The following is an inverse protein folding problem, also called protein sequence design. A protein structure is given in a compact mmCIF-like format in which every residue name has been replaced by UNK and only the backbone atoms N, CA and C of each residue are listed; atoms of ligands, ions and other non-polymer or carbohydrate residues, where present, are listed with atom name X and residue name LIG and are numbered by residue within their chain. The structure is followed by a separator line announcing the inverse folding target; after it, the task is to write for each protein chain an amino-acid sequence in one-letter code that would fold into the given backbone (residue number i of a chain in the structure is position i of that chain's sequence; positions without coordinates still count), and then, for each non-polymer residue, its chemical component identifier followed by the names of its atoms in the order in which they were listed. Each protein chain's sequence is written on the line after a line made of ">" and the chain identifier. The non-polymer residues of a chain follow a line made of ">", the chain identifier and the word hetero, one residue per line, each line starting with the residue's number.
data_IF_704520103444
#
_entry.id   IF_704520103444
#
_cell.length_a   1.000
_cell.length_b   1.000
_cell.length_c   1.000
_cell.angle_alpha   90.00
_cell.angle_beta   90.00
_cell.angle_gamma   90.00
#
_symmetry.space_group_name_H-M   'P 1'
#
loop_
_entity.id
_entity.type
_entity.pdbx_description
1 polymer ?
#
# COMPACT_ATOMS: atom_id res chain seq x y z
N UNK A 1 -37.72 65.12 -27.44
CA UNK A 1 -37.21 66.50 -26.58
C UNK A 1 -35.50 64.80 -26.54
N UNK A 2 -34.66 64.97 -27.68
CA UNK A 2 -33.17 66.13 -27.81
C UNK A 2 -32.15 65.94 -26.66
N UNK A 3 -31.08 65.46 -26.76
CA UNK A 3 -29.96 65.44 -28.11
C UNK A 3 -29.24 64.51 -27.00
N UNK A 4 -28.55 63.71 -28.50
CA UNK A 4 -27.05 63.92 -29.25
C UNK A 4 -25.05 64.05 -28.35
N UNK A 5 -25.45 62.86 -28.56
CA UNK A 5 -23.61 62.89 -29.79
C UNK A 5 -22.38 63.08 -28.35
N UNK A 6 -21.79 62.27 -28.24
CA UNK A 6 -20.48 62.46 -28.85
C UNK A 6 -19.79 61.45 -28.72
N UNK A 7 -19.02 61.35 -30.15
CA UNK A 7 -17.48 60.28 -30.64
C UNK A 7 -17.05 60.92 -29.87
N UNK A 8 -15.92 59.24 -29.35
CA UNK A 8 -14.85 59.95 -29.76
C UNK A 8 -13.69 58.71 -29.90
N UNK A 9 -13.39 58.72 -31.42
CA UNK A 9 -12.18 57.10 -31.44
C UNK A 9 -10.88 57.69 -31.08
N UNK A 10 -10.46 56.56 -31.04
CA UNK A 10 -9.24 56.32 -30.28
C UNK A 10 -8.81 54.85 -31.02
N UNK A 11 -7.92 54.91 -32.20
CA UNK A 11 -7.34 53.92 -32.72
C UNK A 11 -5.63 53.72 -32.29
N UNK A 12 -5.95 52.36 -31.36
CA UNK A 12 -4.44 51.95 -30.73
C UNK A 12 -4.20 51.04 -31.37
N UNK A 13 -3.16 50.60 -32.40
CA UNK A 13 -2.72 49.67 -33.04
C UNK A 13 -2.24 48.18 -31.89
N UNK A 14 -2.28 47.06 -31.80
CA UNK A 14 -1.63 46.19 -31.53
C UNK A 14 -0.89 45.62 -32.29
N UNK A 15 0.99 45.46 -32.03
CA UNK A 15 1.12 44.85 -32.95
C UNK A 15 1.05 43.28 -32.93
N UNK A 16 0.70 42.41 -34.37
CA UNK A 16 0.78 41.26 -34.11
C UNK A 16 1.97 40.55 -34.82
N UNK A 17 2.46 39.98 -33.77
CA UNK A 17 3.41 38.97 -33.87
C UNK A 17 3.64 38.07 -32.75
N UNK A 18 3.15 36.83 -33.02
CA UNK A 18 3.71 35.43 -32.93
C UNK A 18 4.88 34.73 -33.28
N UNK A 19 5.79 34.40 -32.60
CA UNK A 19 6.33 33.86 -33.23
C UNK A 19 6.16 32.12 -32.93
N UNK A 20 6.05 31.89 -34.67
CA UNK A 20 5.62 30.69 -35.08
C UNK A 20 7.05 29.64 -34.66
N UNK A 21 7.47 29.03 -33.71
CA UNK A 21 8.10 27.97 -34.04
C UNK A 21 8.20 27.41 -32.58
N UNK A 22 7.39 26.25 -32.42
CA UNK A 22 7.12 24.80 -31.89
C UNK A 22 8.05 24.27 -32.23
N UNK A 23 9.50 23.65 -31.40
CA UNK A 23 10.41 22.78 -32.21
C UNK A 23 9.56 21.38 -31.73
N UNK A 24 9.29 20.76 -33.17
CA UNK A 24 8.97 19.44 -33.68
C UNK A 24 10.24 18.30 -33.50
N UNK A 25 10.51 17.90 -32.64
CA UNK A 25 11.04 16.89 -31.94
C UNK A 25 10.53 16.23 -30.71
N UNK A 26 9.71 15.44 -30.76
CA UNK A 26 9.95 14.33 -29.82
C UNK A 26 10.78 13.50 -29.98
N UNK A 27 11.88 13.67 -28.91
CA UNK A 27 12.66 12.35 -28.75
C UNK A 27 12.31 10.92 -29.22
N UNK A 28 12.22 10.58 -30.03
CA UNK A 28 11.99 9.41 -30.15
C UNK A 28 12.74 8.17 -29.14
N UNK A 29 11.89 7.40 -27.86
CA UNK A 29 12.20 6.24 -27.42
C UNK A 29 12.58 5.63 -26.33
N UNK A 30 12.44 6.49 -24.97
CA UNK A 30 12.28 5.97 -23.52
C UNK A 30 11.45 6.37 -22.86
N UNK A 31 10.31 5.80 -22.44
CA UNK A 31 9.59 6.07 -21.54
C UNK A 31 9.93 6.78 -20.17
N UNK A 32 10.11 8.12 -19.61
CA UNK A 32 10.45 8.32 -18.81
C UNK A 32 10.37 7.60 -17.22
N UNK A 33 11.28 7.63 -17.03
CA UNK A 33 11.42 6.69 -15.88
C UNK A 33 9.95 7.18 -14.48
N UNK A 34 9.53 7.51 -14.84
CA UNK A 34 8.00 7.95 -14.50
C UNK A 34 6.59 7.83 -15.13
N UNK A 35 6.80 6.78 -16.05
CA UNK A 35 5.66 6.71 -17.07
C UNK A 35 5.68 5.39 -17.06
N UNK A 36 4.27 4.74 -16.86
CA UNK A 36 4.24 3.24 -17.02
C UNK A 36 3.41 2.86 -18.00
N UNK A 37 4.44 1.67 -18.40
CA UNK A 37 4.15 0.75 -19.95
C UNK A 37 3.11 0.57 -19.90
N UNK A 38 2.40 1.00 -21.43
CA UNK A 38 0.92 1.01 -21.82
C UNK A 38 0.88 -1.11 -21.42
N UNK A 39 -0.24 -0.86 -21.00
CA UNK A 39 -0.60 -2.48 -20.45
C UNK A 39 -2.24 -2.15 -21.58
N UNK A 40 -2.73 -3.60 -22.14
CA UNK A 40 -3.63 -4.76 -22.94
C UNK A 40 -4.76 -3.50 -21.97
N UNK A 41 -5.85 -2.83 -22.93
CA UNK A 41 -6.78 -2.64 -22.45
C UNK A 41 -7.85 -3.40 -21.26
N UNK A 42 -8.09 -4.67 -22.18
CA UNK A 42 -8.12 -6.21 -21.13
C UNK A 42 -7.76 -6.20 -19.81
N UNK A 43 -6.61 -6.19 -19.90
CA UNK A 43 -5.83 -6.38 -18.38
C UNK A 43 -5.95 -5.25 -17.22
N UNK A 44 -6.53 -4.03 -17.66
CA UNK A 44 -6.47 -3.02 -16.63
C UNK A 44 -7.88 -3.19 -16.67
N UNK A 45 -9.29 -3.59 -17.59
CA UNK A 45 -10.46 -3.13 -16.82
C UNK A 45 -10.68 -4.40 -15.69
N UNK A 46 -11.15 -3.55 -14.40
CA UNK A 46 -12.15 -4.20 -13.43
C UNK A 46 -13.71 -4.78 -14.04
N UNK A 47 -13.63 -6.03 -13.76
CA UNK A 47 -15.10 -6.62 -14.27
C UNK A 47 -16.11 -6.19 -13.14
N UNK A 48 -17.31 -6.23 -13.67
CA UNK A 48 -18.87 -5.64 -12.83
C UNK A 48 -17.89 -6.63 -11.05
N UNK A 49 -17.06 -7.67 -11.41
CA UNK A 49 -17.32 -8.50 -10.15
C UNK A 49 -15.92 -9.63 -10.35
N UNK A 50 -14.84 -9.28 -9.91
CA UNK A 50 -13.73 -10.05 -9.28
C UNK A 50 -13.23 -11.42 -8.87
N UNK A 51 -14.35 -12.30 -9.05
CA UNK A 51 -14.81 -13.59 -8.92
C UNK A 51 -13.80 -14.47 -8.25
N UNK A 52 -12.51 -14.43 -8.31
CA UNK A 52 -10.96 -14.85 -7.62
C UNK A 52 -11.11 -14.12 -6.42
N UNK A 53 -11.48 -13.09 -6.25
CA UNK A 53 -11.16 -12.09 -4.97
C UNK A 53 -12.20 -12.45 -4.35
N UNK A 54 -13.73 -12.60 -4.68
CA UNK A 54 -14.56 -13.17 -3.90
C UNK A 54 -14.66 -14.20 -2.86
N UNK A 55 -14.06 -15.26 -3.92
CA UNK A 55 -13.88 -16.90 -3.88
C UNK A 55 -12.78 -17.02 -1.99
N UNK A 56 -11.86 -16.09 -2.74
CA UNK A 56 -10.73 -16.18 -1.66
C UNK A 56 -11.40 -15.53 -0.22
N UNK A 57 -12.08 -14.36 -0.35
CA UNK A 57 -12.87 -13.62 0.84
C UNK A 57 -13.83 -14.49 1.38
N UNK A 58 -14.67 -15.15 1.18
CA UNK A 58 -15.41 -16.20 1.55
C UNK A 58 -14.76 -17.41 1.90
N UNK A 59 -14.28 -18.04 1.15
CA UNK A 59 -12.95 -18.91 1.44
C UNK A 59 -12.54 -19.01 2.63
N UNK A 60 -11.89 -17.41 2.67
CA UNK A 60 -11.06 -17.29 4.18
C UNK A 60 -12.19 -17.00 5.09
N UNK A 61 -13.12 -16.52 5.45
CA UNK A 61 -14.33 -16.75 6.47
C UNK A 61 -14.79 -17.89 6.67
N UNK A 62 -14.70 -18.95 5.04
CA UNK A 62 -15.29 -20.66 6.11
C UNK A 62 -14.27 -21.39 6.45
N UNK A 63 -12.95 -20.66 6.07
CA UNK A 63 -11.88 -21.81 6.79
C UNK A 63 -11.42 -21.30 8.39
N UNK A 64 -11.90 -19.90 8.07
CA UNK A 64 -11.88 -19.25 10.31
C UNK A 64 -12.82 -19.62 10.49
N UNK A 65 -14.64 -19.66 10.23
CA UNK A 65 -15.48 -20.39 11.21
C UNK A 65 -15.21 -22.08 11.41
N UNK A 66 -14.49 -23.15 9.86
CA UNK A 66 -14.11 -24.07 10.47
C UNK A 66 -13.02 -24.50 11.22
N UNK A 67 -12.21 -23.53 11.17
CA UNK A 67 -11.09 -23.83 12.56
C UNK A 67 -11.44 -23.84 14.06
N UNK A 68 -12.79 -22.96 13.95
CA UNK A 68 -13.15 -22.02 15.52
C UNK A 68 -14.16 -23.55 15.72
N UNK A 69 -14.90 -24.33 14.65
CA UNK A 69 -15.83 -25.11 14.98
C UNK A 69 -15.22 -26.45 15.76
N UNK A 70 -14.02 -26.68 14.47
CA UNK A 70 -13.66 -28.03 14.60
C UNK A 70 -12.55 -27.61 15.99
N UNK A 71 -11.90 -26.77 16.66
CA UNK A 71 -11.42 -26.55 17.57
C UNK A 71 -12.13 -26.60 18.90
N UNK A 72 -13.29 -25.75 18.71
CA UNK A 72 -14.14 -25.78 19.69
C UNK A 72 -14.61 -27.25 19.94
N UNK A 73 -15.14 -27.79 18.94
CA UNK A 73 -15.58 -29.23 19.08
C UNK A 73 -14.39 -30.48 19.16
N UNK A 74 -12.86 -30.05 19.46
CA UNK A 74 -12.50 -31.07 20.14
C UNK A 74 -11.62 -32.45 18.50
N UNK A 75 -12.38 -32.07 17.42
CA UNK A 75 -11.68 -32.52 16.26
C UNK A 75 -10.44 -31.91 15.72
N UNK A 76 -10.24 -31.24 16.02
CA UNK A 76 -8.60 -30.82 15.98
C UNK A 76 -8.03 -30.30 17.22
N UNK A 77 -7.17 -30.46 17.12
CA UNK A 77 -6.11 -29.79 18.72
C UNK A 77 -5.76 -28.48 18.00
N UNK A 78 -5.90 -27.66 19.46
CA UNK A 78 -5.79 -26.33 19.48
C UNK A 78 -4.82 -25.57 18.51
N UNK A 79 -3.28 -26.23 18.65
CA UNK A 79 -2.41 -25.68 17.85
C UNK A 79 -2.80 -25.55 16.09
N UNK A 80 -3.01 -26.38 15.53
CA UNK A 80 -3.78 -26.44 13.89
C UNK A 80 -4.78 -25.81 13.78
N UNK A 81 -5.54 -25.92 14.88
CA UNK A 81 -6.49 -24.83 14.64
C UNK A 81 -6.32 -23.53 14.65
N UNK A 82 -6.06 -23.00 15.61
CA UNK A 82 -5.12 -21.55 15.52
C UNK A 82 -4.76 -21.04 14.39
N UNK A 83 -3.58 -22.29 13.98
CA UNK A 83 -2.97 -21.86 13.09
C UNK A 83 -3.74 -21.47 11.57
N UNK A 84 -4.72 -22.86 11.11
CA UNK A 84 -5.52 -22.49 10.21
C UNK A 84 -6.61 -21.05 10.24
N UNK A 85 -7.03 -20.56 11.58
CA UNK A 85 -7.59 -19.43 11.56
C UNK A 85 -6.26 -18.14 11.29
N UNK A 86 -5.09 -18.51 11.60
CA UNK A 86 -3.92 -17.51 11.40
C UNK A 86 -4.24 -17.42 9.99
N UNK A 87 -4.03 -18.64 8.93
CA UNK A 87 -4.30 -18.48 7.46
C UNK A 87 -5.15 -18.10 7.17
N UNK A 88 -6.32 -18.00 7.62
CA UNK A 88 -7.92 -17.11 7.22
C UNK A 88 -7.72 -15.72 7.38
N UNK A 89 -6.67 -15.53 8.24
CA UNK A 89 -7.03 -13.97 8.88
C UNK A 89 -5.76 -13.56 7.56
N UNK A 90 -4.86 -14.02 7.18
CA UNK A 90 -3.87 -14.00 5.94
C UNK A 90 -4.31 -13.41 4.86
N UNK A 91 -4.83 -14.66 4.61
CA UNK A 91 -5.64 -14.71 2.81
C UNK A 91 -6.61 -13.93 3.01
N UNK A 92 -7.24 -13.03 4.05
CA UNK A 92 -8.75 -11.86 4.12
C UNK A 92 -7.51 -10.60 3.69
N UNK A 93 -6.30 -10.48 4.06
CA UNK A 93 -5.67 -9.29 3.50
C UNK A 93 -5.72 -8.96 1.91
N UNK A 94 -5.41 -9.95 1.36
CA UNK A 94 -5.88 -9.92 -0.22
C UNK A 94 -7.05 -9.02 -0.35
N UNK A 95 -8.40 -9.30 -0.61
CA UNK A 95 -9.43 -8.91 -0.18
C UNK A 95 -9.56 -7.74 -0.22
N UNK A 96 -8.96 -7.18 1.14
CA UNK A 96 -8.95 -6.32 2.10
C UNK A 96 -8.01 -5.31 1.11
N UNK A 97 -7.24 -5.24 0.79
CA UNK A 97 -6.07 -4.83 -0.22
C UNK A 97 -6.64 -4.34 -1.57
N UNK A 98 -7.57 -5.51 -2.10
CA UNK A 98 -7.73 -5.30 -3.79
C UNK A 98 -9.10 -4.22 -3.59
N UNK A 99 -10.32 -4.25 -2.42
CA UNK A 99 -11.24 -3.23 -1.98
C UNK A 99 -10.47 -1.78 -1.61
N UNK A 100 -9.23 -1.64 -1.10
CA UNK A 100 -8.45 -0.34 -1.11
C UNK A 100 -8.23 -0.03 -2.40
N UNK A 101 -7.97 -0.50 -3.19
CA UNK A 101 -7.84 -0.04 -4.71
C UNK A 101 -8.67 0.02 -5.78
N UNK A 102 -10.20 -1.00 -4.88
CA UNK A 102 -11.21 -0.43 -6.23
C UNK A 102 -10.87 -1.80 -7.26
N UNK A 103 -10.02 -2.95 -7.31
CA UNK A 103 -9.65 -3.51 -7.96
C UNK A 103 -10.49 -4.73 -8.26
N UNK A 104 -11.33 -4.95 -6.91
CA UNK A 104 -12.31 -6.17 -6.54
C UNK A 104 -13.92 -6.25 -7.28
N UNK A 105 -14.30 -4.67 -7.53
CA UNK A 105 -15.32 -5.08 -8.26
C UNK A 105 -15.47 -3.62 -8.50
N UNK A 106 -16.65 -3.22 -9.84
CA UNK A 106 -16.65 -2.00 -9.94
C UNK A 106 -17.35 -1.35 -8.85
N UNK A 107 -18.68 -1.82 -8.30
CA UNK A 107 -19.30 -1.36 -7.23
C UNK A 107 -18.18 -0.55 -6.17
N UNK A 108 -18.23 0.51 -5.42
CA UNK A 108 -17.70 1.28 -4.76
C UNK A 108 -18.30 0.59 -3.52
N UNK A 109 -19.87 0.33 -2.88
CA UNK A 109 -20.43 -0.39 -2.48
C UNK A 109 -19.27 -1.77 -1.69
N UNK A 110 -19.59 -2.58 -2.96
CA UNK A 110 -19.03 -3.60 -2.80
C UNK A 110 -17.52 -3.60 -2.44
N UNK A 111 -16.86 -3.40 -2.83
CA UNK A 111 -15.30 -2.96 -2.84
C UNK A 111 -15.12 -2.44 -0.98
N UNK A 112 -16.49 -1.69 -0.18
CA UNK A 112 -16.26 -1.34 0.88
C UNK A 112 -16.96 -1.99 1.56
N UNK A 113 -17.92 -3.12 1.79
CA UNK A 113 -18.18 -3.65 2.32
C UNK A 113 -16.92 -5.17 2.31
N UNK A 114 -16.25 -5.77 1.35
CA UNK A 114 -15.47 -6.56 1.55
C UNK A 114 -14.54 -6.04 2.35
N UNK A 115 -13.71 -5.30 1.83
CA UNK A 115 -12.46 -4.64 2.96
C UNK A 115 -13.25 -4.60 4.35
N UNK A 116 -14.04 -3.56 4.47
CA UNK A 116 -14.41 -3.78 6.17
C UNK A 116 -14.21 -5.63 7.03
N UNK A 117 -14.97 -6.37 6.05
CA UNK A 117 -15.08 -7.52 6.35
C UNK A 117 -13.69 -8.09 6.88
N UNK A 118 -13.39 -8.25 5.84
CA UNK A 118 -11.67 -8.58 5.62
C UNK A 118 -11.07 -8.11 6.75
N UNK A 119 -10.91 -6.70 7.24
CA UNK A 119 -10.47 -6.14 8.04
C UNK A 119 -10.92 -6.79 9.50
N UNK A 120 -11.83 -6.96 9.77
CA UNK A 120 -12.04 -7.79 11.05
C UNK A 120 -11.41 -8.90 11.40
N UNK A 121 -11.22 -9.98 10.23
CA UNK A 121 -10.25 -11.09 10.72
C UNK A 121 -8.93 -10.66 11.06
N UNK A 122 -8.47 -9.81 10.47
CA UNK A 122 -7.09 -9.01 11.05
C UNK A 122 -7.03 -8.05 12.03
N UNK A 123 -8.00 -7.79 12.65
CA UNK A 123 -8.49 -6.82 13.59
C UNK A 123 -7.72 -5.03 13.44
N UNK A 124 -8.11 -5.36 11.84
CA UNK A 124 -7.53 -3.49 11.46
C UNK A 124 -8.67 -3.32 10.56
N UNK A 125 -8.75 -1.71 11.43
CA UNK A 125 -10.00 -0.61 10.44
C UNK A 125 -10.07 -0.44 9.09
N UNK A 126 -10.83 -1.03 7.92
CA UNK A 126 -10.27 -0.63 6.73
C UNK A 126 -9.98 0.52 6.27
N UNK A 127 -10.53 1.74 7.18
CA UNK A 127 -10.60 2.65 6.50
C UNK A 127 -8.61 3.48 6.73
N UNK A 128 -8.47 3.18 7.75
CA UNK A 128 -6.93 3.30 8.38
C UNK A 128 -6.15 2.60 7.80
N UNK A 129 -6.44 1.08 7.22
CA UNK A 129 -5.03 0.60 6.16
C UNK A 129 -5.12 0.89 4.70
N UNK A 130 -6.43 1.31 4.24
CA UNK A 130 -6.79 2.00 3.14
C UNK A 130 -5.99 3.37 3.23
N UNK A 131 -6.02 4.27 4.11
CA UNK A 131 -5.20 5.21 4.40
C UNK A 131 -3.79 5.29 3.86
N UNK A 132 -3.36 4.43 4.70
CA UNK A 132 -1.45 4.07 5.28
C UNK A 132 -1.40 3.56 3.73
N UNK A 133 -2.09 2.58 3.16
CA UNK A 133 -1.65 2.02 2.12
C UNK A 133 -1.64 2.59 1.02
N UNK A 134 -2.42 4.14 0.52
CA UNK A 134 -1.99 4.62 -0.57
C UNK A 134 -1.09 5.36 0.00
N UNK A 135 -1.26 5.92 1.05
CA UNK A 135 0.28 6.51 1.59
C UNK A 135 1.28 6.09 0.96
N UNK A 136 1.13 4.87 1.35
CA UNK A 136 2.75 3.78 1.16
C UNK A 136 2.91 4.03 -0.64
N UNK A 137 1.29 3.34 -1.28
CA UNK A 137 2.01 4.10 -3.16
C UNK A 137 2.34 5.44 -3.24
N UNK A 138 1.87 6.25 -2.47
CA UNK A 138 2.54 7.30 -2.81
C UNK A 138 3.63 7.80 -2.68
N UNK A 139 4.47 7.67 -1.64
CA UNK A 139 5.57 7.70 -0.79
C UNK A 139 6.55 6.21 -0.88
N UNK A 140 6.38 5.10 -1.31
CA UNK A 140 7.14 3.92 -1.90
C UNK A 140 8.36 4.32 -0.91
N UNK A 141 9.15 3.71 -0.11
CA UNK A 141 10.68 3.84 0.22
C UNK A 141 11.21 5.05 0.73
N UNK A 142 10.20 6.34 0.61
CA UNK A 142 10.39 7.22 1.64
C UNK A 142 10.96 7.41 2.50
N UNK A 143 11.85 7.32 3.49
CA UNK A 143 11.98 6.58 4.65
C UNK A 143 10.73 7.31 6.19
N UNK A 144 10.62 8.38 5.68
CA UNK A 144 9.79 9.45 6.73
C UNK A 144 8.46 10.09 6.52
N UNK A 145 8.08 9.16 5.49
CA UNK A 145 6.49 9.19 4.78
C UNK A 145 6.03 8.08 4.39
N UNK A 146 6.88 6.87 3.94
CA UNK A 146 6.41 5.37 4.22
C UNK A 146 5.87 4.64 5.19
N UNK A 147 4.85 4.56 5.24
CA UNK A 147 4.23 4.05 6.57
C UNK A 147 4.86 2.28 6.46
N UNK A 148 5.25 1.76 5.50
CA UNK A 148 5.39 0.18 5.39
C UNK A 148 7.01 -0.02 5.74
N UNK A 149 7.37 1.26 5.49
CA UNK A 149 9.32 1.98 5.74
C UNK A 149 9.34 1.36 7.30
N UNK A 150 8.43 1.11 8.00
CA UNK A 150 8.98 0.27 9.33
C UNK A 150 9.06 -0.85 9.53
N UNK A 151 9.03 -1.68 8.45
CA UNK A 151 9.13 -3.34 8.23
C UNK A 151 10.62 -3.93 7.90
N UNK A 152 11.12 -2.61 7.29
CA UNK A 152 12.78 -2.95 6.46
C UNK A 152 13.54 -1.93 7.32
N UNK A 153 13.27 -0.94 8.26
CA UNK A 153 14.21 -0.45 9.39
C UNK A 153 15.32 -0.58 10.45
N UNK A 154 16.17 0.10 10.00
CA UNK A 154 17.13 -0.43 11.07
C UNK A 154 17.72 -1.92 11.46
N UNK A 155 18.47 -2.06 12.46
CA UNK A 155 19.12 -3.43 12.22
C UNK A 155 18.43 -4.94 12.05
N UNK A 156 18.78 -5.63 11.41
CA UNK A 156 18.03 -7.05 11.22
C UNK A 156 17.59 -7.78 11.83
N UNK A 157 18.23 -7.44 13.38
CA UNK A 157 17.95 -8.49 14.57
C UNK A 157 16.63 -7.49 14.86
N UNK A 158 16.03 -6.64 15.08
CA UNK A 158 14.60 -5.65 15.39
C UNK A 158 14.24 -5.92 14.35
N UNK A 159 14.17 -6.85 13.07
CA UNK A 159 12.81 -6.70 12.04
C UNK A 159 11.60 -7.39 12.17
N UNK A 160 12.14 -8.49 13.45
CA UNK A 160 10.95 -9.82 13.58
C UNK A 160 10.15 -9.07 14.27
N UNK A 161 10.64 -8.13 15.50
CA UNK A 161 9.66 -7.05 16.42
C UNK A 161 9.10 -6.30 15.40
N UNK A 162 9.80 -5.21 14.65
CA UNK A 162 8.96 -4.60 13.36
C UNK A 162 8.02 -4.88 12.72
N UNK A 163 8.14 -6.35 12.30
CA UNK A 163 6.94 -7.51 11.85
C UNK A 163 5.72 -7.62 12.67
N UNK A 164 5.68 -7.48 13.96
CA UNK A 164 4.96 -8.26 14.68
C UNK A 164 4.48 -6.71 15.25
N UNK A 165 4.50 -5.63 15.24
CA UNK A 165 4.34 -4.15 15.96
C UNK A 165 3.52 -3.37 13.93
N UNK A 166 3.46 -3.86 12.69
CA UNK A 166 3.74 -3.08 11.90
C UNK A 166 2.15 -2.03 11.82
N UNK A 167 0.86 -2.96 12.56
CA UNK A 167 0.06 -2.49 12.97
C UNK A 167 -0.47 -1.50 14.26
N UNK A 168 0.86 -1.71 14.92
CA UNK A 168 0.98 -0.65 15.82
C UNK A 168 1.56 0.82 15.75
N UNK A 169 2.13 0.22 14.99
CA UNK A 169 2.84 1.23 13.96
C UNK A 169 2.17 2.11 12.62
N UNK A 170 0.66 1.62 12.64
CA UNK A 170 0.47 2.28 11.84
C UNK A 170 -1.04 3.15 13.02
N UNK A 171 -1.45 2.15 13.99
CA UNK A 171 -1.78 3.27 15.22
C UNK A 171 -1.11 4.52 15.55
N UNK A 172 -0.40 4.13 15.68
CA UNK A 172 1.14 5.52 15.97
C UNK A 172 0.88 6.89 15.18
N UNK A 173 0.76 6.02 13.87
CA UNK A 173 0.51 6.80 12.80
C UNK A 173 -0.47 7.92 12.28
N UNK A 174 -1.94 7.14 12.92
CA UNK A 174 -3.21 7.44 12.77
C UNK A 174 -3.49 8.56 13.73
N UNK A 175 -2.74 8.50 15.23
CA UNK A 175 -2.67 9.02 16.34
C UNK A 175 -2.19 10.45 15.41
N UNK A 176 -0.51 10.25 15.27
CA UNK A 176 0.18 11.25 14.83
C UNK A 176 -0.85 12.19 13.82
N UNK A 177 -1.34 11.59 12.85
CA UNK A 177 -1.97 12.14 11.66
C UNK A 177 -3.33 12.45 11.82
N UNK A 178 -4.02 12.12 12.89
CA UNK A 178 -5.35 12.51 13.66
C UNK A 178 -6.29 13.61 12.74
N UNK A 179 -5.85 14.61 12.68
CA UNK A 179 -6.72 15.94 12.23
C UNK A 179 -6.49 15.83 11.01
N UNK A 180 -4.99 15.31 10.01
CA UNK A 180 -5.25 15.49 8.78
C UNK A 180 -6.25 14.55 8.27
N UNK A 181 -6.25 13.53 8.61
CA UNK A 181 -7.86 12.66 7.85
C UNK A 181 -8.89 12.90 7.85
N UNK A 182 -9.89 12.20 6.75
CA UNK A 182 -11.19 12.76 6.62
C UNK A 182 -12.02 12.53 8.10
N UNK A 183 -12.76 13.29 8.39
CA UNK A 183 -13.53 13.02 9.50
C UNK A 183 -14.52 11.40 9.52
N UNK A 184 -14.90 11.47 8.33
CA UNK A 184 -15.53 10.29 8.69
C UNK A 184 -14.90 9.02 8.78
N UNK A 185 -13.23 9.21 7.78
CA UNK A 185 -12.45 8.00 8.08
C UNK A 185 -11.89 7.49 9.26
N UNK A 186 -11.70 9.26 9.94
CA UNK A 186 -11.16 8.93 11.45
C UNK A 186 -12.10 8.59 12.19
N UNK A 187 -13.66 8.84 12.07
CA UNK A 187 -15.13 8.15 13.21
C UNK A 187 -15.11 6.59 12.78
N UNK A 188 -15.02 6.41 11.39
CA UNK A 188 -15.11 4.97 11.59
C UNK A 188 -13.96 3.91 11.80
N UNK A 189 -13.18 4.60 11.84
CA UNK A 189 -11.48 3.89 12.55
C UNK A 189 -11.80 3.53 13.86
N UNK A 190 -12.37 4.95 14.62
CA UNK A 190 -12.00 4.96 16.50
C UNK A 190 -13.86 4.18 16.69
N UNK A 191 -14.62 3.83 15.77
CA UNK A 191 -15.94 3.20 16.10
C UNK A 191 -15.81 2.04 15.74
N UNK A 192 -15.20 1.42 14.99
CA UNK A 192 -14.32 -0.31 14.32
C UNK A 192 -14.09 -0.46 15.73
N UNK A 193 -12.51 0.50 15.82
CA UNK A 193 -11.66 -0.40 17.03
C UNK A 193 -12.47 -0.13 18.54
N UNK A 194 -13.45 0.47 18.85
CA UNK A 194 -14.19 0.22 19.86
C UNK A 194 -15.10 -0.91 19.97
N UNK A 195 -15.51 -1.02 19.15
CA UNK A 195 -16.35 -2.28 18.83
C UNK A 195 -15.62 -3.65 18.98
N UNK A 196 -14.18 -3.57 17.98
CA UNK A 196 -13.68 -5.48 18.46
C UNK A 196 -13.34 -4.58 20.04
N UNK A 197 -13.04 -4.11 20.48
CA UNK A 197 -12.78 -4.00 21.64
C UNK A 197 -13.32 -4.36 23.18
N UNK A 198 -14.99 -3.62 22.53
CA UNK A 198 -16.38 -3.99 23.02
C UNK A 198 -16.73 -5.85 22.87
N UNK A 199 -16.83 -6.19 22.05
CA UNK A 199 -16.38 -7.52 21.22
C UNK A 199 -15.87 -8.32 22.18
N UNK A 200 -14.52 -7.98 22.39
CA UNK A 200 -13.73 -8.32 23.44
C UNK A 200 -13.78 -8.79 24.59
N UNK A 201 -13.92 -7.49 24.91
CA UNK A 201 -14.86 -7.42 26.54
C UNK A 201 -15.90 -8.68 26.63
N UNK A 202 -16.72 -8.24 25.92
CA UNK A 202 -17.71 -8.94 25.97
C UNK A 202 -17.91 -10.59 25.85
N UNK A 203 -17.01 -10.82 25.56
CA UNK A 203 -16.59 -11.94 25.01
C UNK A 203 -16.06 -12.71 26.48
N UNK A 204 -14.76 -11.61 26.94
CA UNK A 204 -14.64 -11.90 28.36
C UNK A 204 -15.39 -12.09 29.86
N UNK A 205 -16.99 -11.20 29.49
CA UNK A 205 -18.10 -10.99 30.44
C UNK A 205 -18.66 -12.35 30.43
N UNK A 206 -18.59 -12.89 29.14
CA UNK A 206 -19.64 -14.15 28.73
C UNK A 206 -18.84 -15.32 29.47
N UNK A 207 -17.59 -15.38 29.54
CA UNK A 207 -16.62 -16.59 29.86
C UNK A 207 -16.37 -16.90 29.27
N UNK A 208 -16.13 -16.84 27.81
CA UNK A 208 -15.42 -17.44 26.35
C UNK A 208 -14.44 -16.78 25.75
N UNK A 209 -14.07 -15.70 26.73
CA UNK A 209 -12.52 -14.73 26.51
C UNK A 209 -11.24 -15.80 25.76
N UNK A 210 -11.30 -16.59 26.60
CA UNK A 210 -10.19 -17.71 26.03
C UNK A 210 -10.59 -18.08 24.29
N UNK A 211 -11.57 -18.67 24.10
CA UNK A 211 -11.73 -18.33 22.33
C UNK A 211 -11.68 -16.94 21.64
N UNK A 212 -12.23 -15.83 22.10
CA UNK A 212 -11.53 -14.47 21.75
C UNK A 212 -10.41 -14.50 21.24
N UNK A 213 -9.39 -14.92 22.60
CA UNK A 213 -7.86 -14.89 22.02
C UNK A 213 -7.51 -16.01 21.35
N UNK A 214 -7.60 -17.26 20.91
CA UNK A 214 -6.78 -18.14 20.74
C UNK A 214 -7.41 -18.52 18.97
N UNK A 215 -8.89 -17.57 18.76
CA UNK A 215 -9.74 -18.02 17.07
C UNK A 215 -9.61 -16.34 16.90
N UNK A 216 -9.10 -15.23 17.42
CA UNK A 216 -9.19 -14.02 16.43
C UNK A 216 -8.28 -12.98 16.74
N UNK A 217 -7.34 -12.86 18.27
CA UNK A 217 -6.40 -12.04 19.04
C UNK A 217 -5.23 -12.91 18.15
N UNK A 218 -4.91 -14.11 18.32
CA UNK A 218 -3.58 -14.46 18.19
C UNK A 218 -3.42 -14.52 16.41
N UNK A 219 -4.71 -15.42 15.83
CA UNK A 219 -4.83 -15.46 14.45
C UNK A 219 -4.09 -14.36 13.68
N UNK A 220 -4.74 -13.19 13.95
CA UNK A 220 -4.95 -11.79 13.94
C UNK A 220 -2.89 -11.48 13.71
N UNK A 221 -2.31 -11.51 15.08
CA UNK A 221 -0.84 -11.26 15.20
C UNK A 221 0.08 -12.00 14.45
N UNK A 222 -0.72 -13.42 14.23
CA UNK A 222 0.67 -13.97 13.38
C UNK A 222 0.18 -13.69 12.18
N UNK A 223 -0.74 -13.49 11.37
CA UNK A 223 -1.31 -13.16 10.30
C UNK A 223 -0.62 -11.89 9.83
N UNK A 224 -0.47 -10.57 11.36
CA UNK A 224 0.07 -9.36 11.18
C UNK A 224 1.41 -9.56 10.37
N UNK A 225 2.39 -10.51 11.80
CA UNK A 225 3.81 -10.79 11.43
C UNK A 225 3.96 -11.25 9.75
N UNK A 226 3.38 -12.14 9.51
CA UNK A 226 3.62 -12.53 8.11
C UNK A 226 3.15 -11.74 6.94
N UNK A 227 2.63 -10.69 7.34
CA UNK A 227 1.63 -10.25 6.40
C UNK A 227 3.08 -8.66 6.32
N UNK A 228 3.56 -8.24 7.50
CA UNK A 228 4.76 -7.23 7.59
C UNK A 228 5.84 -7.79 6.50
N UNK A 229 6.22 -9.44 6.62
CA UNK A 229 7.61 -9.60 6.37
C UNK A 229 7.23 -10.01 4.72
N UNK A 230 5.99 -10.79 4.25
CA UNK A 230 5.84 -10.78 2.55
C UNK A 230 5.21 -9.79 1.74
N UNK A 231 4.49 -9.07 2.29
CA UNK A 231 4.07 -7.88 1.82
C UNK A 231 4.87 -6.36 1.95
N UNK A 232 5.51 -5.84 3.09
CA UNK A 232 5.79 -4.79 3.63
C UNK A 232 7.09 -4.86 3.45
N UNK A 233 7.99 -6.15 3.71
CA UNK A 233 9.38 -5.85 3.62
C UNK A 233 9.78 -6.65 2.52
N UNK A 234 9.71 -8.02 2.72
CA UNK A 234 10.24 -9.30 1.50
C UNK A 234 10.46 -7.89 -0.18
N UNK A 235 8.71 -7.17 -0.89
CA UNK A 235 9.32 -7.13 -2.31
C UNK A 235 9.82 -6.07 -1.82
N UNK A 236 10.14 -4.86 -0.98
CA UNK A 236 10.63 -3.31 -1.18
C UNK A 236 12.04 -3.83 -0.72
N UNK A 237 13.01 -5.02 0.20
CA UNK A 237 14.41 -4.64 0.27
C UNK A 237 15.20 -4.44 -0.45
N UNK A 238 16.04 -3.99 -0.77
CA UNK A 238 16.77 -3.54 0.64
C UNK A 238 16.73 -1.90 1.18
N UNK A 239 14.93 -1.44 0.45
CA UNK A 239 14.31 -0.21 0.66
C UNK A 239 15.35 0.62 0.21
N UNK A 240 16.20 0.96 -0.52
CA UNK A 240 16.92 1.67 -0.61
C UNK A 240 16.84 3.03 -2.20
N UNK A 241 15.73 2.32 -2.90
CA UNK A 241 15.45 3.50 -4.24
C UNK A 241 13.74 3.48 -3.73
N UNK A 242 13.43 5.06 -3.72
CA UNK A 242 12.09 5.46 -3.30
C UNK A 242 11.21 5.09 -5.07
N UNK A 243 10.06 5.49 -5.46
CA UNK A 243 9.35 4.92 -6.22
C UNK A 243 9.12 6.49 -7.07
N UNK A 244 9.48 7.37 -6.41
CA UNK A 244 9.87 9.03 -7.43
C UNK A 244 11.39 9.30 -8.02
N UNK A 245 12.60 8.32 -7.07
CA UNK A 245 13.64 8.16 -7.94
C UNK A 245 13.56 6.82 -9.16
N UNK A 246 12.68 5.84 -9.53
CA UNK A 246 12.58 4.69 -9.88
C UNK A 246 11.87 3.88 -9.60
N UNK A 247 10.70 3.70 -10.38
CA UNK A 247 9.11 3.32 -10.02
C UNK A 247 9.25 1.62 -10.47
N UNK A 248 10.33 1.95 -11.29
CA UNK A 248 10.56 0.07 -11.28
C UNK A 248 11.69 -0.78 -10.74
N UNK A 249 12.31 0.13 -10.05
CA UNK A 249 13.12 -0.25 -9.05
C UNK A 249 12.77 -0.37 -7.46
N UNK A 250 11.78 0.44 -7.21
CA UNK A 250 11.30 0.69 -6.07
C UNK A 250 10.87 -0.68 -5.21
N UNK A 251 10.48 -1.78 -5.83
CA UNK A 251 9.58 -2.55 -5.77
C UNK A 251 10.53 -3.91 -6.96
N UNK A 252 9.78 -5.11 -5.91
CA UNK A 252 10.51 -6.60 -6.96
C UNK A 252 9.67 -7.21 -7.52
N UNK A 253 9.61 -8.09 -8.40
CA UNK A 253 8.93 -9.45 -8.80
C UNK A 253 9.94 -10.41 -8.11
N UNK A 254 9.35 -12.24 -7.93
CA UNK A 254 10.08 -12.72 -7.40
C UNK A 254 8.94 -13.73 -7.87
N UNK A 255 9.81 -14.38 -9.35
CA UNK A 255 9.03 -15.00 -10.39
C UNK A 255 9.20 -16.61 -9.86
N UNK A 256 8.34 -16.83 -8.71
CA UNK A 256 8.39 -18.03 -8.35
C UNK A 256 6.85 -18.92 -7.84
N UNK A 257 6.44 -19.67 -9.13
CA UNK A 257 4.89 -20.29 -8.89
C UNK A 257 4.72 -20.72 -7.66
N UNK A 258 5.11 -21.37 -6.96
CA UNK A 258 5.35 -22.02 -5.17
C UNK A 258 4.81 -20.57 -4.63
N UNK A 259 5.77 -19.49 -4.46
CA UNK A 259 5.54 -18.23 -3.82
C UNK A 259 4.36 -17.51 -4.13
N UNK A 260 4.28 -17.68 -5.11
CA UNK A 260 2.93 -16.94 -5.74
C UNK A 260 1.70 -17.39 -5.70
N UNK A 261 1.72 -18.89 -5.50
CA UNK A 261 0.85 -19.38 -4.47
C UNK A 261 0.38 -18.80 -3.06
N UNK A 262 2.17 -19.26 -2.60
CA UNK A 262 1.53 -19.15 -0.83
C UNK A 262 1.46 -17.58 -0.23
N UNK A 263 1.71 -16.53 -1.25
CA UNK A 263 1.77 -15.45 -1.45
C UNK A 263 0.25 -14.37 -1.99
N UNK A 264 -0.39 -15.64 -2.37
CA UNK A 264 -1.48 -14.84 -2.96
C UNK A 264 -0.91 -13.36 -4.29
N UNK A 265 -0.60 -13.82 -5.37
CA UNK A 265 0.54 -12.99 -5.66
C UNK A 265 1.16 -12.08 -5.83
N UNK A 266 1.83 -11.82 -4.33
CA UNK A 266 2.27 -10.49 -4.51
C UNK A 266 3.48 -10.85 -4.35
N UNK A 267 4.19 -11.81 -4.63
CA UNK A 267 5.38 -11.90 -5.60
C UNK A 267 5.67 -11.77 -6.71
N UNK A 268 4.80 -10.70 -7.58
CA UNK A 268 4.87 -9.83 -8.40
C UNK A 268 4.31 -8.42 -8.03
N UNK A 269 4.97 -7.98 -6.74
CA UNK A 269 4.43 -6.86 -6.24
C UNK A 269 5.08 -5.41 -6.86
N UNK A 270 5.90 -5.66 -7.87
CA UNK A 270 6.50 -4.57 -9.07
C UNK A 270 5.35 -4.51 -9.59
N UNK A 271 3.94 -5.28 -10.39
CA UNK A 271 3.55 -5.43 -10.84
C UNK A 271 2.18 -4.73 -10.16
N UNK A 272 1.89 -4.91 -8.94
CA UNK A 272 1.28 -4.27 -8.17
C UNK A 272 1.22 -3.23 -7.84
N UNK A 273 2.33 -2.21 -8.26
CA UNK A 273 3.04 -0.75 -7.78
C UNK A 273 2.79 -0.07 -8.96
N UNK A 274 3.04 -0.65 -9.99
CA UNK A 274 2.51 -0.32 -11.79
C UNK A 274 1.44 -0.31 -11.92
N UNK A 275 0.50 -1.14 -11.59
CA UNK A 275 -0.74 -1.18 -11.96
C UNK A 275 -1.90 -1.65 -10.97
N UNK A 276 -2.14 -0.85 -9.78
CA UNK A 276 -2.85 -1.34 -8.59
C UNK A 276 -4.17 -1.44 -9.01
N UNK A 277 -4.93 -0.79 -10.46
CA UNK A 277 -6.69 -1.38 -10.61
C UNK A 277 -6.22 -3.24 -11.43
N UNK A 278 -5.24 -3.49 -11.68
CA UNK A 278 -4.99 -4.97 -11.69
C UNK A 278 -5.01 -5.71 -10.75
N UNK A 279 -5.95 -6.99 -10.67
CA UNK A 279 -6.81 -7.75 -9.53
C UNK A 279 -5.09 -9.05 -9.32
N UNK A 280 -4.67 -9.35 -8.15
CA UNK A 280 -3.68 -9.86 -7.63
C UNK A 280 -3.64 -11.27 -8.62
N UNK A 281 -4.49 -11.96 -9.06
CA UNK A 281 -4.71 -13.09 -9.64
C UNK A 281 -4.16 -12.94 -11.33
N UNK A 282 -3.93 -11.71 -12.18
CA UNK A 282 -3.69 -11.37 -12.86
C UNK A 282 -1.90 -10.42 -12.61
N UNK A 283 -1.50 -10.48 -12.21
CA UNK A 283 0.09 -10.42 -11.65
C UNK A 283 0.77 -10.81 -12.85
N UNK A 284 0.90 -11.92 -12.56
CA UNK A 284 1.65 -13.10 -13.45
C UNK A 284 1.37 -13.05 -15.23
N UNK A 285 0.36 -12.72 -15.03
CA UNK A 285 -0.06 -12.30 -16.61
C UNK A 285 0.49 -11.65 -17.21
N UNK A 286 0.81 -9.96 -16.38
CA UNK A 286 1.09 -9.21 -16.57
C UNK A 286 2.82 -8.81 -16.82
N UNK A 287 2.94 -10.26 -15.85
CA UNK A 287 4.75 -9.96 -15.60
C UNK A 287 4.90 -10.86 -17.06
N UNK A 288 4.36 -11.90 -17.02
CA UNK A 288 4.96 -12.57 -18.59
C UNK A 288 4.80 -11.83 -19.75
N UNK A 289 3.67 -10.89 -20.00
CA UNK A 289 4.10 -10.01 -21.15
C UNK A 289 4.91 -8.49 -21.09
N UNK A 290 5.20 -8.27 -20.05
CA UNK A 290 6.09 -7.19 -19.93
C UNK A 290 7.49 -7.35 -19.14
N UNK A 291 7.94 -8.31 -19.02
CA UNK A 291 9.01 -9.06 -17.97
C UNK A 291 10.15 -8.37 -19.09
N UNK A 292 10.40 -8.68 -20.10
CA UNK A 292 11.89 -8.15 -21.03
C UNK A 292 12.09 -6.68 -20.76
N UNK A 293 10.80 -5.60 -21.25
CA UNK A 293 10.59 -4.35 -20.99
C UNK A 293 11.34 -4.07 -19.64
N UNK A 294 10.47 -4.40 -18.62
CA UNK A 294 10.97 -4.63 -17.34
C UNK A 294 12.36 -4.07 -16.93
N UNK A 295 12.66 -5.41 -16.97
CA UNK A 295 13.65 -5.97 -17.23
C UNK A 295 14.90 -5.24 -17.58
N UNK A 296 14.43 -4.83 -19.09
CA UNK A 296 15.58 -3.39 -19.58
C UNK A 296 15.47 -2.22 -18.44
N UNK A 297 14.09 -1.76 -18.12
CA UNK A 297 14.04 -0.33 -17.25
C UNK A 297 14.81 -0.57 -16.04
N UNK A 298 14.57 -2.07 -15.39
CA UNK A 298 15.06 -1.86 -14.19
C UNK A 298 17.15 -2.02 -14.37
N UNK A 299 17.71 -2.62 -15.55
CA UNK A 299 18.67 -2.89 -16.02
C UNK A 299 19.67 -1.18 -16.36
N UNK A 300 19.04 -0.68 -17.08
CA UNK A 300 19.34 0.74 -17.68
C UNK A 300 19.37 1.80 -16.80
N UNK A 301 18.70 1.73 -15.54
CA UNK A 301 18.51 2.40 -14.61
C UNK A 301 20.08 2.10 -13.32
N UNK A 302 20.58 1.27 -13.69
CA UNK A 302 21.46 1.63 -12.92
C UNK A 302 22.73 2.20 -12.93
N UNK A 303 23.22 2.50 -11.92
CA UNK A 303 24.29 4.00 -12.14
C UNK A 303 25.46 2.76 -12.58
N UNK A 304 26.69 3.22 -13.21
CA UNK A 304 27.57 2.24 -13.81
C UNK A 304 28.40 1.48 -12.31
N UNK A 305 28.96 0.45 -12.21
CA UNK A 305 29.22 0.13 -11.17
C UNK A 305 30.29 1.05 -10.88
N UNK A 306 30.00 1.08 -9.49
CA UNK A 306 31.47 1.83 -8.55
C UNK A 306 32.45 1.29 -8.57
N UNK A 307 33.81 1.75 -9.09
CA UNK A 307 35.04 1.14 -9.14
C UNK A 307 34.98 0.86 -7.60
N UNK A 308 35.60 -0.58 -7.70
CA UNK A 308 35.86 -0.99 -6.14
C UNK A 308 36.45 -0.32 -5.31
N UNK A 309 35.58 -0.16 -4.41
CA UNK A 309 36.57 0.98 -3.22
C UNK A 309 37.54 0.49 -2.97
N UNK A 310 38.72 1.19 -3.03
CA UNK A 310 39.90 1.11 -2.58
C UNK A 310 40.22 0.66 -1.80
N UNK A 311 40.74 -0.65 -1.25
CA UNK A 311 41.03 -1.25 0.31
C UNK A 311 41.30 -0.14 1.55
N UNK A 312 40.18 0.32 2.33
CA UNK A 312 40.86 1.12 3.03
C UNK A 312 41.61 0.36 4.38
N UNK A 313 43.17 0.34 3.99
CA UNK A 313 43.75 0.19 4.98
C UNK A 313 43.40 0.29 6.53
N UNK A 314 42.78 -0.80 7.61
CA UNK A 314 42.66 -0.21 8.74
C UNK A 314 43.49 0.76 9.44
N UNK A 315 42.48 1.33 9.54
CA UNK A 315 43.53 2.40 10.72
C UNK A 315 42.60 3.70 10.55
N UNK A 316 41.96 3.79 11.50
CA UNK A 316 41.61 5.30 12.23
C UNK A 316 40.02 5.28 12.36
N UNK A 317 40.21 4.86 13.66
CA UNK A 317 38.50 4.58 14.32
C UNK A 317 38.66 6.32 15.02
N UNK A 318 38.08 7.47 14.02
CA UNK A 318 37.29 8.67 13.64
C UNK A 318 35.21 8.30 14.68
N UNK A 319 35.05 8.98 15.88
CA UNK A 319 33.91 8.63 15.75
C UNK A 319 33.02 9.63 14.90
N UNK A 320 31.79 9.19 15.03
CA UNK A 320 30.79 10.09 14.18
C UNK A 320 30.45 11.58 14.79
N UNK A 321 30.54 12.39 13.85
CA UNK A 321 29.83 13.07 14.93
C UNK A 321 28.24 13.39 14.83
N UNK A 322 27.35 13.90 16.11
CA UNK A 322 25.66 13.91 15.86
C UNK A 322 25.34 14.18 14.89
N UNK A 323 24.44 14.25 14.40
CA UNK A 323 23.62 14.73 13.78
C UNK A 323 22.89 16.48 14.27
N UNK A 324 22.99 17.78 13.23
CA UNK A 324 22.62 18.45 14.02
C UNK A 324 20.85 18.11 13.85
N UNK A 325 20.55 18.74 15.37
CA UNK A 325 18.91 18.90 14.84
C UNK A 325 18.13 20.18 14.06
N UNK A 326 17.95 20.03 12.93
CA UNK A 326 17.11 21.06 12.17
C UNK A 326 15.67 21.20 12.62
N UNK A 327 15.48 22.26 13.07
CA UNK A 327 14.44 22.53 13.72
C UNK A 327 13.09 22.90 12.13
N UNK A 328 12.00 22.09 12.26
CA UNK A 328 11.08 22.06 11.32
C UNK A 328 10.38 23.64 11.25
N UNK A 329 10.12 24.51 10.46
CA UNK A 329 9.34 25.77 10.02
C UNK A 329 7.55 25.44 10.49
N UNK A 330 7.30 26.60 10.95
CA UNK A 330 5.64 25.91 11.03
C UNK A 330 4.90 26.17 10.15
N UNK A 331 4.21 24.80 9.87
CA UNK A 331 3.25 24.85 8.48
C UNK A 331 2.25 25.78 8.49
N UNK A 332 2.24 27.29 7.24
CA UNK A 332 1.34 27.92 7.28
C UNK A 332 -0.06 27.30 7.04
N UNK A 333 -0.88 28.47 7.49
CA UNK A 333 -2.33 27.81 7.81
C UNK A 333 -3.24 27.46 6.44
N UNK A 334 -3.81 26.45 5.69
CA UNK A 334 -4.21 26.27 4.53
C UNK A 334 -5.54 27.43 4.79
N UNK A 335 -5.71 28.49 3.69
CA UNK A 335 -6.67 29.23 3.18
C UNK A 335 -7.43 28.64 2.31
N UNK A 336 -8.89 28.44 2.62
CA UNK A 336 -10.28 28.55 1.60
C UNK A 336 -9.68 27.64 0.08
N UNK A 337 -10.83 26.26 0.20
CA UNK A 337 -11.18 25.87 -1.41
C UNK A 337 -12.64 25.16 -0.79
N UNK A 338 -13.17 26.25 -0.60
CA UNK A 338 -14.48 25.85 -0.96
C UNK A 338 -15.30 26.04 -2.34
N UNK A 339 -15.69 25.28 -2.84
CA UNK A 339 -16.36 25.37 -4.62
C UNK A 339 -15.74 24.24 -5.46
N UNK A 340 -16.41 23.30 -5.18
CA UNK A 340 -16.84 22.46 -6.57
C UNK A 340 -16.98 21.28 -5.99
#
# INVERSE_FOLDING_TARGET
>A
MNNDENRCSRSSGRPSGRPSGRPSGRPSGRPALWSVLPLASGLLQTRPIEWPTLVLFAGSYALWAAAVVAGVAGWVSTVPAVLAAAVAAYAAFTPMHEASHRSLARSALLNGVVGRLSGLLLMAPFPAVRHFHMEHHKHTNEADRDPDHWSGRGPWYLLPFRWATQDLHYYYLFLRSYRAQRRGERFETVATLAAMLALVALAFGLGVGELAVLYWIVPARVAIFFLAFAFDYLPHYPHGITAAQNRYRATRAIDSALLNVLLFGQTYHLIHHLYPAVPFFRYRTVWKHQREELLKLQSDSLPPPRAPLPLIAAGSLAAPRAPTIHTIPPVAPAAELDAL
#
